data_IF_960872568960
#
_entry.id   IF_960872568960
#
_cell.length_a   1.000
_cell.length_b   1.000
_cell.length_c   1.000
_cell.angle_alpha   90.00
_cell.angle_beta   90.00
_cell.angle_gamma   90.00
#
_symmetry.space_group_name_H-M   'P 1'
#
loop_
_entity.id
_entity.type
_entity.pdbx_description
1 polymer ?
#
# COMPACT_ATOMS: atom_id res chain seq x y z
N UNK A 1 14.91 15.33 -11.28
CA UNK A 1 13.50 15.56 -11.17
C UNK A 1 12.87 14.57 -10.90
N UNK A 2 13.00 13.35 -11.57
CA UNK A 2 12.43 12.14 -11.28
C UNK A 2 12.35 11.79 -9.72
N UNK A 3 13.43 12.09 -8.75
CA UNK A 3 13.38 11.64 -7.78
C UNK A 3 12.46 12.24 -6.41
N UNK A 4 12.34 13.85 -7.20
CA UNK A 4 11.11 13.98 -6.13
C UNK A 4 9.67 13.74 -6.19
N UNK A 5 9.74 13.27 -7.22
CA UNK A 5 8.05 12.82 -7.61
C UNK A 5 7.54 11.49 -6.92
N UNK A 6 8.81 10.80 -6.33
CA UNK A 6 8.82 9.36 -5.57
C UNK A 6 8.72 10.30 -3.85
N UNK A 7 9.85 11.38 -3.61
CA UNK A 7 9.48 12.15 -1.95
C UNK A 7 8.18 12.38 -2.08
N UNK A 8 7.49 12.95 -2.85
CA UNK A 8 6.28 13.28 -2.77
C UNK A 8 5.47 12.39 -2.94
N UNK A 9 5.43 11.42 -3.50
CA UNK A 9 4.20 10.24 -3.38
C UNK A 9 4.55 9.49 -2.09
N UNK A 10 5.91 9.28 -2.18
CA UNK A 10 5.66 8.82 -0.07
C UNK A 10 5.31 9.49 0.41
N UNK A 11 5.58 10.91 0.45
CA UNK A 11 4.65 11.64 1.55
C UNK A 11 3.29 11.88 1.70
N UNK A 12 2.48 11.97 0.36
CA UNK A 12 1.43 11.48 0.09
C UNK A 12 0.61 10.01 0.85
N UNK A 13 1.40 8.81 0.45
CA UNK A 13 1.26 7.70 1.27
C UNK A 13 0.93 7.81 2.99
N UNK A 14 2.39 8.62 3.36
CA UNK A 14 1.97 8.49 4.55
C UNK A 14 1.53 9.77 5.73
N UNK A 15 0.84 10.64 5.14
CA UNK A 15 -0.18 11.56 5.54
C UNK A 15 -1.18 10.85 5.08
N UNK A 16 -1.77 10.26 3.97
CA UNK A 16 -2.65 9.63 4.18
C UNK A 16 -3.19 8.32 4.87
N UNK A 17 -2.35 7.44 5.71
CA UNK A 17 -2.30 6.61 6.53
C UNK A 17 -2.38 7.48 7.79
N UNK A 18 -1.67 8.44 8.32
CA UNK A 18 -1.36 9.24 9.54
C UNK A 18 -3.10 10.00 9.67
N UNK A 19 -3.60 10.48 8.24
CA UNK A 19 -5.30 10.95 8.30
C UNK A 19 -5.89 10.07 8.88
N UNK A 20 -6.27 8.52 8.15
CA UNK A 20 -6.90 7.60 8.77
C UNK A 20 -6.74 7.09 10.17
N UNK A 21 -5.41 7.14 10.02
CA UNK A 21 -5.25 6.34 11.99
C UNK A 21 -6.26 7.56 13.08
N UNK A 22 -5.93 8.59 12.67
CA UNK A 22 -6.57 9.63 13.70
C UNK A 22 -7.79 9.77 13.55
N UNK A 23 -8.54 9.50 12.73
CA UNK A 23 -9.91 9.71 12.12
C UNK A 23 -10.56 7.86 13.07
N UNK A 24 -9.52 7.51 13.46
CA UNK A 24 -10.16 5.99 13.81
C UNK A 24 -10.07 4.41 13.53
N UNK A 25 -9.61 4.75 11.87
CA UNK A 25 -9.99 3.42 11.00
C UNK A 25 -9.44 1.96 11.53
N UNK A 26 -8.17 2.42 12.44
CA UNK A 26 -7.77 1.34 13.02
C UNK A 26 -8.42 0.64 13.99
N UNK A 27 -9.26 0.14 13.96
CA UNK A 27 -10.14 -0.03 14.83
C UNK A 27 -10.16 -1.97 14.93
N UNK A 28 -10.12 -2.17 13.79
CA UNK A 28 -9.93 -3.38 13.62
C UNK A 28 -8.72 -4.38 13.46
N UNK A 29 -8.09 -5.48 14.43
CA UNK A 29 -6.82 -6.02 13.96
C UNK A 29 -6.38 -6.21 12.37
N UNK A 30 -7.52 -6.63 11.77
CA UNK A 30 -7.44 -6.80 10.49
C UNK A 30 -6.89 -5.30 9.21
N UNK A 31 -7.29 -4.37 10.09
CA UNK A 31 -6.47 -3.26 9.39
C UNK A 31 -5.29 -2.87 9.38
N UNK A 32 -5.01 -3.03 11.12
CA UNK A 32 -3.63 -2.97 12.03
C UNK A 32 -2.28 -3.72 10.98
N UNK A 33 -2.65 -5.16 10.58
CA UNK A 33 -2.04 -5.92 9.98
C UNK A 33 -1.96 -5.30 8.77
N UNK A 34 -3.01 -4.79 7.83
CA UNK A 34 -2.54 -4.32 6.47
C UNK A 34 -1.50 -2.78 6.85
N UNK A 35 -1.89 -1.84 7.80
CA UNK A 35 -1.24 -1.14 8.08
C UNK A 35 0.65 -1.45 8.73
N UNK A 36 1.08 -2.80 8.82
CA UNK A 36 2.01 -3.22 9.02
C UNK A 36 2.68 -3.47 7.91
N UNK A 37 1.94 -4.18 7.05
CA UNK A 37 2.67 -4.53 5.57
C UNK A 37 2.86 -3.52 5.10
N UNK A 38 1.64 -2.54 4.80
CA UNK A 38 1.65 -1.25 4.02
C UNK A 38 3.25 -0.23 4.62
N UNK A 39 3.48 -0.18 5.80
CA UNK A 39 4.48 0.31 6.39
C UNK A 39 5.83 -0.62 6.25
N UNK A 40 5.66 -1.79 6.21
CA UNK A 40 6.92 -2.06 5.72
C UNK A 40 7.59 -2.11 4.29
N UNK A 41 6.60 -1.70 3.42
CA UNK A 41 6.48 -1.90 1.59
C UNK A 41 6.84 -0.15 1.52
N UNK A 42 6.60 0.43 2.64
CA UNK A 42 7.21 2.17 2.68
C UNK A 42 8.39 1.96 2.81
N UNK A 43 9.11 1.56 4.00
CA UNK A 43 10.03 1.28 4.29
C UNK A 43 11.26 1.12 3.08
N UNK A 44 10.72 0.12 2.17
CA UNK A 44 11.39 -0.73 1.23
C UNK A 44 11.20 0.72 0.10
N UNK A 45 9.81 1.18 -0.42
CA UNK A 45 10.49 2.71 -1.08
C UNK A 45 11.13 3.56 -0.41
N UNK A 46 10.99 3.80 0.60
CA UNK A 46 12.16 5.05 1.55
C UNK A 46 13.52 4.57 0.77
N UNK A 47 13.77 2.62 0.88
CA UNK A 47 15.52 2.58 0.64
C UNK A 47 15.28 2.83 -1.05
N UNK A 48 14.34 2.49 -1.47
CA UNK A 48 14.57 2.82 -3.06
C UNK A 48 14.71 4.28 -3.47
N UNK A 49 13.72 5.32 -2.89
CA UNK A 49 14.37 6.49 -2.78
C UNK A 49 16.00 7.35 -2.59
N UNK A 50 16.36 6.18 -1.59
CA UNK A 50 17.72 7.29 -0.97
C UNK A 50 18.58 6.63 -1.57
N UNK A 51 18.52 5.33 -2.44
CA UNK A 51 19.79 4.04 -2.65
C UNK A 51 20.33 4.35 -1.70
N UNK A 52 19.37 3.75 -0.45
CA UNK A 52 20.38 2.91 0.87
C UNK A 52 19.83 1.74 0.74
N UNK A 53 21.03 0.54 1.21
CA UNK A 53 20.39 -1.02 1.52
C UNK A 53 20.15 -0.87 2.99
N UNK A 54 18.57 -0.79 3.53
CA UNK A 54 18.37 -1.02 4.71
C UNK A 54 18.62 -2.24 5.45
N UNK A 55 18.00 -3.29 3.86
CA UNK A 55 18.45 -4.62 5.10
C UNK A 55 18.66 -5.47 3.33
N UNK A 56 18.99 -6.73 3.75
CA UNK A 56 19.24 -7.51 2.54
C UNK A 56 18.19 -7.96 1.15
N UNK A 57 18.77 -7.84 -0.04
CA UNK A 57 17.91 -8.04 -1.03
C UNK A 57 16.74 -8.45 -0.57
N UNK A 58 17.01 -9.90 -0.68
CA UNK A 58 16.46 -11.87 0.45
C UNK A 58 15.31 -11.01 0.67
N UNK A 59 15.56 -10.58 1.69
CA UNK A 59 14.04 -9.88 2.51
C UNK A 59 13.20 -8.99 1.69
N UNK A 60 14.01 -8.31 1.07
CA UNK A 60 13.10 -6.91 0.47
C UNK A 60 11.95 -8.37 -0.92
N UNK A 61 12.68 -9.24 -1.15
CA UNK A 61 11.96 -10.24 -2.06
C UNK A 61 10.84 -10.60 -1.87
N UNK A 62 11.44 -11.12 -0.46
CA UNK A 62 9.96 -11.53 0.16
C UNK A 62 8.85 -10.58 0.76
N UNK A 63 9.18 -9.58 1.37
CA UNK A 63 8.24 -8.42 1.49
C UNK A 63 7.81 -8.11 0.26
N UNK A 64 8.12 -7.93 -0.94
CA UNK A 64 7.66 -7.33 -2.11
C UNK A 64 6.28 -9.03 -2.40
N UNK A 65 6.61 -10.00 -2.29
CA UNK A 65 5.66 -11.64 -2.69
C UNK A 65 4.69 -11.45 -1.56
N UNK A 66 4.73 -11.07 -0.49
CA UNK A 66 4.35 -11.10 1.05
C UNK A 66 3.28 -9.98 0.98
N UNK A 67 3.47 -8.95 0.56
CA UNK A 67 2.68 -7.23 0.76
C UNK A 67 1.76 -7.45 -0.92
N UNK A 68 1.86 -8.30 -1.75
CA UNK A 68 1.21 -8.20 -3.10
C UNK A 68 0.23 -9.15 -3.03
N UNK A 69 0.59 -10.43 -2.26
CA UNK A 69 -0.53 -11.22 -1.81
C UNK A 69 -1.53 -10.83 -0.94
N UNK A 70 -0.95 -10.47 0.28
CA UNK A 70 -1.47 -9.48 0.83
C UNK A 70 -2.71 -8.68 0.53
N UNK A 71 -2.52 -7.73 -0.29
CA UNK A 71 -3.07 -7.34 -1.22
C UNK A 71 -4.23 -7.27 -1.81
N UNK A 72 -4.03 -8.24 -2.69
CA UNK A 72 -5.04 -9.42 -3.19
C UNK A 72 -6.10 -9.63 -2.37
N UNK A 73 -5.66 -10.20 -1.59
CA UNK A 73 -6.52 -11.11 -0.23
C UNK A 73 -7.05 -9.87 0.37
N UNK A 74 -6.66 -8.59 0.59
CA UNK A 74 -6.97 -7.98 1.23
C UNK A 74 -8.62 -7.03 0.04
N UNK A 75 -8.24 -6.65 -0.98
CA UNK A 75 -9.15 -6.16 -1.70
C UNK A 75 -10.38 -7.28 -2.22
N UNK A 76 -10.52 -8.97 -2.32
CA UNK A 76 -11.09 -9.46 -3.06
C UNK A 76 -12.06 -10.66 -1.86
N UNK A 77 -11.35 -10.05 -0.34
CA UNK A 77 -11.76 -11.05 0.51
C UNK A 77 -12.61 -10.09 1.48
N UNK A 78 -11.61 -8.86 1.84
CA UNK A 78 -11.95 -7.91 3.31
C UNK A 78 -12.70 -6.94 2.65
N UNK A 79 -12.55 -6.43 1.44
CA UNK A 79 -13.26 -5.55 1.25
C UNK A 79 -14.86 -5.36 1.15
N UNK A 80 -15.28 -6.81 0.95
CA UNK A 80 -16.66 -7.17 0.45
C UNK A 80 -17.38 -7.21 1.97
N UNK A 81 -16.81 -8.01 2.61
CA UNK A 81 -17.05 -8.51 4.28
C UNK A 81 -16.85 -6.93 5.72
N UNK A 82 -16.22 -6.22 5.33
CA UNK A 82 -15.75 -5.04 5.82
C UNK A 82 -16.51 -3.88 5.57
N UNK A 83 -16.55 -3.24 4.19
CA UNK A 83 -17.15 -2.59 3.62
C UNK A 83 -18.45 -2.04 3.17
N UNK A 84 -19.26 -3.32 2.45
CA UNK A 84 -20.17 -3.43 1.63
C UNK A 84 -21.71 -3.53 3.10
N UNK A 85 -21.24 -3.63 3.91
CA UNK A 85 -22.49 -3.40 5.05
C UNK A 85 -23.38 -2.26 4.88
N UNK A 86 -22.82 -1.01 4.30
CA UNK A 86 -23.52 0.31 3.99
C UNK A 86 -23.55 1.10 2.58
N UNK A 87 -22.63 0.16 1.47
CA UNK A 87 -23.40 1.31 0.40
C UNK A 87 -23.46 0.89 -0.80
N UNK A 88 -24.46 0.69 -1.38
CA UNK A 88 -25.17 0.63 -2.61
C UNK A 88 -24.19 1.10 -3.88
N UNK A 89 -22.95 0.78 -3.73
CA UNK A 89 -21.98 1.30 -4.74
C UNK A 89 -22.41 0.71 -5.74
N UNK A 90 -22.26 1.80 -7.15
CA UNK A 90 -23.10 1.66 -8.57
C UNK A 90 -21.07 0.79 -8.95
N UNK A 91 -21.80 0.00 -10.12
CA UNK A 91 -20.52 -0.46 -10.98
C UNK A 91 -19.63 0.40 -11.05
N UNK A 92 -19.89 1.50 -11.46
CA UNK A 92 -18.91 2.54 -11.83
C UNK A 92 -18.08 3.08 -10.74
N UNK A 93 -18.30 2.93 -9.85
CA UNK A 93 -18.15 3.63 -8.24
C UNK A 93 -16.72 1.91 -7.96
N UNK A 94 -16.80 0.99 -8.18
CA UNK A 94 -16.11 0.00 -8.01
C UNK A 94 -15.20 0.63 -9.00
N UNK A 95 -15.57 0.31 -10.12
CA UNK A 95 -14.45 0.44 -11.50
C UNK A 95 -13.47 1.89 -11.18
N UNK A 96 -13.81 2.22 -10.77
CA UNK A 96 -12.78 3.90 -10.29
C UNK A 96 -12.10 3.29 -9.14
N UNK A 97 -12.88 3.21 -8.03
CA UNK A 97 -12.03 2.05 -7.12
C UNK A 97 -10.66 1.52 -7.62
N UNK A 98 -10.95 0.61 -8.03
CA UNK A 98 -10.19 -0.66 -8.65
C UNK A 98 -9.00 0.28 -9.40
N UNK A 99 -9.44 1.75 -9.84
CA UNK A 99 -8.13 1.72 -11.12
C UNK A 99 -7.66 2.71 -10.45
N UNK A 100 -7.96 3.49 -8.89
CA UNK A 100 -7.42 4.31 -8.38
C UNK A 100 -6.60 3.67 -7.21
N UNK A 101 -6.55 2.23 -7.06
CA UNK A 101 -6.07 1.43 -5.87
C UNK A 101 -4.76 0.93 -7.15
N UNK A 102 -5.14 0.76 -8.47
CA UNK A 102 -3.96 0.57 -9.29
C UNK A 102 -2.97 1.57 -9.37
N UNK A 103 -3.69 3.33 -9.41
CA UNK A 103 -2.39 3.96 -9.46
C UNK A 103 -2.27 4.30 -8.33
N UNK A 104 -2.55 4.22 -7.41
CA UNK A 104 -1.59 4.08 -5.78
C UNK A 104 -0.75 3.10 -5.65
N UNK A 105 -0.88 1.79 -5.28
CA UNK A 105 -0.03 0.86 -5.69
C UNK A 105 0.91 0.53 -6.36
N UNK A 106 0.05 0.67 -8.06
CA UNK A 106 1.51 0.33 -8.89
C UNK A 106 3.12 1.00 -8.75
N UNK A 107 2.53 2.58 -8.61
CA UNK A 107 4.38 2.72 -8.57
C UNK A 107 4.93 2.42 -7.31
N UNK A 108 4.21 1.96 -5.76
CA UNK A 108 4.56 1.83 -4.66
C UNK A 108 5.49 0.05 -5.65
N UNK A 109 4.72 -0.90 -6.09
CA UNK A 109 5.21 -2.50 -5.86
C UNK A 109 6.22 -2.25 -7.23
N UNK A 110 6.04 -1.35 -8.12
CA UNK A 110 7.53 -0.74 -9.27
C UNK A 110 8.79 -0.60 -8.21
N UNK A 111 8.54 0.31 -7.49
CA UNK A 111 9.77 0.82 -6.32
C UNK A 111 10.32 -0.24 -5.47
N UNK A 112 9.28 -1.33 -5.41
CA UNK A 112 9.86 -2.29 -4.39
C UNK A 112 10.54 -2.99 -5.05
N UNK A 113 9.75 -3.65 -6.48
CA UNK A 113 10.42 -4.48 -7.13
C UNK A 113 12.06 -4.18 -7.63
N UNK A 114 12.16 -3.04 -8.05
CA UNK A 114 13.41 -2.14 -8.52
C UNK A 114 14.29 -2.53 -7.15
N UNK A 115 13.51 -2.32 -6.03
CA UNK A 115 15.04 -2.00 -5.11
C UNK A 115 15.28 -4.00 -4.26
N UNK A 116 14.00 -4.58 -4.57
CA UNK A 116 14.26 -5.98 -3.90
C UNK A 116 15.14 -7.01 -5.37
N UNK A 117 15.21 -6.87 -6.58
CA UNK A 117 15.70 -7.03 -7.66
C UNK A 117 16.66 -6.43 -8.47
#
# INVERSE_FOLDING_TARGET
MIQIFWYIYAAFLATSTIAYLVHGGYKNIVFLIDLAVSATAWVGLFGFVTHREILTPFFWQIVFVGALLWDIFFYFFLKGTLVEADAEGSRSMDLFAAVFMLFLLGPLYYALFQYAF
#
